data_IF_623924108697
#
_entry.id   IF_623924108697
#
_cell.length_a   1.000
_cell.length_b   1.000
_cell.length_c   1.000
_cell.angle_alpha   90.00
_cell.angle_beta   90.00
_cell.angle_gamma   90.00
#
_symmetry.space_group_name_H-M   'P 1'
#
loop_
_entity.id
_entity.type
_entity.pdbx_description
1 polymer ?
#
# COMPACT_ATOMS: atom_id res chain seq x y z
N UNK A 1 -8.66 0.20 5.14
CA UNK A 1 -9.04 -1.63 4.99
C UNK A 1 -10.48 -0.88 4.14
N UNK A 2 -10.54 -2.47 3.12
CA UNK A 2 -11.34 -1.88 1.48
C UNK A 2 -11.62 -3.59 1.61
N UNK A 3 -12.89 -3.58 0.74
CA UNK A 3 -12.79 -4.78 0.15
C UNK A 3 -12.06 -5.55 -0.65
N UNK A 4 -12.41 -7.02 -1.00
CA UNK A 4 -11.17 -7.82 -2.18
C UNK A 4 -11.33 -7.16 -3.44
N UNK A 5 -9.59 -6.91 -3.51
CA UNK A 5 -9.54 -6.74 -5.41
C UNK A 5 -8.91 -8.34 -5.95
N UNK A 6 -8.94 -9.40 -5.20
CA UNK A 6 -8.42 -10.14 -6.10
C UNK A 6 -9.52 -11.54 -5.32
N UNK A 7 -9.68 -12.99 -6.11
CA UNK A 7 -10.05 -13.77 -5.72
C UNK A 7 -9.72 -14.54 -4.25
N UNK A 8 -8.48 -14.62 -4.70
CA UNK A 8 -7.29 -15.38 -3.47
C UNK A 8 -7.85 -14.77 -2.18
N UNK A 9 -8.30 -15.77 -0.91
CA UNK A 9 -8.91 -14.87 0.51
C UNK A 9 -7.30 -14.22 0.72
N UNK A 10 -6.29 -15.16 0.99
CA UNK A 10 -4.92 -15.15 1.12
C UNK A 10 -3.96 -13.92 0.92
N UNK A 11 -4.33 -14.24 -1.00
CA UNK A 11 -3.64 -13.09 -1.38
C UNK A 11 -4.03 -11.62 -1.25
N UNK A 12 -5.03 -12.04 -0.58
CA UNK A 12 -6.44 -10.56 -0.38
C UNK A 12 -5.88 -9.69 1.38
N UNK A 13 -5.46 -10.83 2.00
CA UNK A 13 -5.03 -10.55 3.53
C UNK A 13 -3.40 -9.87 3.23
N UNK A 14 -2.77 -10.67 2.53
CA UNK A 14 -1.30 -9.95 2.27
C UNK A 14 -1.50 -8.77 1.71
N UNK A 15 -2.04 -8.24 1.06
CA UNK A 15 -2.45 -6.98 -0.09
C UNK A 15 -2.99 -5.82 1.08
N UNK A 16 -4.22 -6.33 1.94
CA UNK A 16 -4.52 -5.19 2.74
C UNK A 16 -3.61 -4.85 3.78
N UNK A 17 -3.16 -6.04 4.50
CA UNK A 17 -2.13 -6.00 5.35
C UNK A 17 -0.51 -5.11 4.77
N UNK A 18 0.00 -5.03 3.85
CA UNK A 18 0.70 -4.59 3.04
C UNK A 18 0.33 -2.89 2.76
N UNK A 19 -0.95 -2.76 2.42
CA UNK A 19 -1.25 -1.24 2.33
C UNK A 19 -1.08 -1.05 4.02
N UNK A 20 -1.88 -1.10 4.65
CA UNK A 20 -2.02 -0.64 5.92
C UNK A 20 -0.45 -0.24 6.54
N UNK A 21 0.18 -1.09 6.52
CA UNK A 21 1.92 -0.84 7.07
C UNK A 21 2.37 -0.13 5.90
N UNK A 22 2.31 -0.01 5.01
CA UNK A 22 2.91 1.11 3.96
C UNK A 22 2.95 2.42 4.49
N UNK A 23 2.43 2.94 5.61
CA UNK A 23 1.77 4.28 6.10
C UNK A 23 3.08 4.80 7.18
N UNK A 24 3.39 3.35 7.94
CA UNK A 24 4.29 3.66 8.73
C UNK A 24 5.98 3.86 7.87
N UNK A 25 5.91 3.17 6.82
CA UNK A 25 7.74 3.31 5.99
C UNK A 25 7.44 4.36 5.53
N UNK A 26 5.99 5.43 5.14
CA UNK A 26 6.23 6.40 4.52
C UNK A 26 6.36 7.70 5.22
N UNK A 27 6.77 7.34 6.78
CA UNK A 27 6.86 8.17 7.95
C UNK A 27 8.55 7.92 8.15
N UNK A 28 9.29 7.00 7.57
CA UNK A 28 10.22 6.38 8.16
C UNK A 28 10.36 5.73 9.32
N UNK A 29 9.42 5.21 10.05
CA UNK A 29 9.16 4.48 10.96
C UNK A 29 9.59 3.18 10.44
N UNK A 30 9.25 2.58 11.53
CA UNK A 30 9.60 0.80 11.93
C UNK A 30 7.96 0.33 12.48
N UNK A 31 7.31 -0.51 12.25
CA UNK A 31 6.33 -1.13 12.64
C UNK A 31 6.42 -2.27 13.81
N UNK A 32 5.88 -1.85 15.05
CA UNK A 32 5.74 -2.82 16.29
C UNK A 32 4.47 -3.17 16.69
N UNK A 33 3.33 -2.87 15.88
CA UNK A 33 2.25 -3.86 16.34
C UNK A 33 1.24 -4.00 15.43
N UNK A 34 0.04 -4.38 15.06
CA UNK A 34 -0.83 -4.21 14.28
C UNK A 34 -2.58 -5.12 14.89
N UNK A 35 -3.26 -4.60 14.68
CA UNK A 35 -4.48 -5.19 14.88
C UNK A 35 -5.43 -5.68 13.74
N UNK A 36 -5.85 -6.99 13.53
CA UNK A 36 -6.95 -6.75 12.43
C UNK A 36 -8.39 -5.99 12.95
N UNK A 37 -8.73 -5.60 11.25
CA UNK A 37 -10.12 -4.96 11.54
C UNK A 37 -10.73 -5.46 10.28
N UNK A 38 -11.84 -6.34 10.76
CA UNK A 38 -12.34 -7.44 10.12
C UNK A 38 -14.14 -7.10 9.81
N UNK A 39 -14.51 -6.68 8.94
CA UNK A 39 -15.96 -6.96 8.35
C UNK A 39 -16.30 -7.87 7.77
N UNK A 40 -17.10 -8.94 8.25
CA UNK A 40 -17.35 -10.81 7.56
C UNK A 40 -18.76 -11.44 7.63
N UNK A 41 -19.41 -11.70 6.36
CA UNK A 41 -20.76 -11.67 6.39
C UNK A 41 -20.82 -13.34 7.33
N UNK A 42 -21.86 -13.02 8.00
CA UNK A 42 -22.13 -14.75 9.14
C UNK A 42 -22.68 -15.97 8.15
N UNK A 43 -22.78 -15.34 7.07
CA UNK A 43 -23.26 -16.73 6.08
C UNK A 43 -22.08 -17.04 5.45
N UNK A 44 -20.48 -16.60 5.40
CA UNK A 44 -19.73 -16.84 4.73
C UNK A 44 -18.97 -17.81 5.28
N UNK A 45 -17.96 -18.72 4.65
CA UNK A 45 -17.49 -20.18 5.51
C UNK A 45 -15.96 -19.49 6.51
N UNK A 46 -15.79 -19.74 7.55
CA UNK A 46 -14.64 -19.02 8.19
C UNK A 46 -13.20 -19.63 7.56
N UNK A 47 -13.70 -20.67 6.96
CA UNK A 47 -11.88 -20.79 6.42
C UNK A 47 -11.70 -20.10 5.45
N UNK A 48 -12.41 -18.72 4.89
CA UNK A 48 -12.28 -17.84 3.72
C UNK A 48 -11.60 -16.85 4.70
N UNK A 49 -12.45 -16.44 5.80
CA UNK A 49 -11.72 -15.65 7.00
C UNK A 49 -10.16 -15.95 7.60
N UNK A 50 -9.94 -17.19 7.84
CA UNK A 50 -8.83 -17.77 8.19
C UNK A 50 -7.49 -17.32 7.42
N UNK A 51 -8.36 -17.92 5.95
CA UNK A 51 -6.88 -17.52 4.79
C UNK A 51 -6.23 -16.12 4.80
N UNK A 52 -7.69 -15.44 4.64
CA UNK A 52 -7.41 -13.79 4.79
C UNK A 52 -6.56 -13.24 5.99
N UNK A 53 -6.93 -13.82 7.62
CA UNK A 53 -5.96 -13.55 8.59
C UNK A 53 -4.55 -13.80 8.49
N UNK A 54 -4.46 -15.51 7.83
CA UNK A 54 -3.25 -15.52 7.96
C UNK A 54 -2.08 -15.12 6.75
N UNK A 55 -2.95 -14.46 5.71
CA UNK A 55 -2.35 -13.21 4.74
C UNK A 55 -1.44 -12.31 5.28
N UNK A 56 -2.89 -11.85 6.14
CA UNK A 56 -2.24 -10.55 6.67
C UNK A 56 -1.28 -10.84 8.29
N UNK A 57 -1.33 -11.99 8.76
CA UNK A 57 -0.43 -12.62 9.86
C UNK A 57 1.26 -12.23 9.51
N UNK A 58 0.82 -13.10 8.09
CA UNK A 58 2.53 -13.21 7.17
C UNK A 58 2.76 -11.97 7.09
N UNK A 59 2.64 -11.00 6.55
CA UNK A 59 2.86 -9.71 5.96
C UNK A 59 3.23 -8.97 7.26
N UNK A 60 2.49 -8.70 8.56
CA UNK A 60 3.00 -8.12 9.64
C UNK A 60 4.23 -8.85 10.31
N UNK A 61 4.13 -10.09 10.44
CA UNK A 61 6.13 -10.37 10.71
C UNK A 61 6.72 -10.65 9.78
N UNK A 62 6.71 -10.55 8.42
CA UNK A 62 7.59 -9.86 7.25
C UNK A 62 8.05 -8.42 7.82
N UNK A 63 7.17 -7.83 8.28
CA UNK A 63 7.77 -6.37 8.74
C UNK A 63 8.07 -6.45 9.46
N UNK A 64 8.41 -7.14 10.73
CA UNK A 64 9.26 -7.45 11.95
C UNK A 64 7.95 -6.99 13.31
N UNK A 65 6.39 -6.97 12.66
CA UNK A 65 5.89 -6.78 13.66
C UNK A 65 5.14 -7.41 14.47
N UNK A 66 4.38 -7.35 15.82
CA UNK A 66 3.59 -8.16 16.08
C UNK A 66 2.04 -8.20 16.14
N UNK A 67 1.25 -9.13 15.58
CA UNK A 67 0.06 -9.14 15.53
C UNK A 67 -1.00 -9.67 16.69
N UNK A 68 -1.38 -8.21 17.59
CA UNK A 68 -1.46 -7.94 19.16
C UNK A 68 -3.61 -8.49 18.95
N UNK A 69 -4.10 -8.77 18.13
CA UNK A 69 -5.45 -9.16 17.90
C UNK A 69 -6.13 -8.46 17.05
N UNK A 70 -7.53 -7.72 17.50
CA UNK A 70 -8.20 -7.28 16.65
C UNK A 70 -9.72 -7.35 16.82
N UNK A 71 -10.35 -7.01 16.12
CA UNK A 71 -11.49 -6.26 16.00
C UNK A 71 -12.71 -7.15 14.86
N UNK A 72 -13.58 -7.47 15.04
CA UNK A 72 -14.61 -7.96 14.01
C UNK A 72 -16.02 -8.25 13.88
N UNK A 73 -16.98 -7.38 12.92
CA UNK A 73 -18.08 -7.12 12.72
C UNK A 73 -19.03 -8.02 11.98
N UNK A 74 -20.25 -8.42 12.13
CA UNK A 74 -20.90 -9.03 10.77
C UNK A 74 -21.23 -7.85 9.93
N UNK A 75 -21.17 -8.19 8.54
CA UNK A 75 -21.33 -7.20 7.95
C UNK A 75 -22.01 -7.96 6.34
N UNK A 76 -22.87 -6.97 5.18
CA UNK A 76 -23.04 -7.89 4.42
C UNK A 76 -21.67 -8.07 3.31
N UNK A 77 -20.51 -7.39 4.01
CA UNK A 77 -19.50 -7.32 2.54
C UNK A 77 -17.89 -7.84 3.46
N UNK A 78 -17.38 -8.40 2.58
CA UNK A 78 -16.29 -8.94 3.44
C UNK A 78 -15.11 -7.77 3.09
N UNK A 79 -14.47 -7.27 3.93
CA UNK A 79 -13.56 -5.80 4.43
C UNK A 79 -12.30 -6.29 5.16
N UNK A 80 -11.52 -5.72 5.02
CA UNK A 80 -10.53 -6.45 5.68
C UNK A 80 -8.93 -5.88 6.32
N UNK A 81 -8.47 -5.47 6.86
CA UNK A 81 -7.30 -4.10 6.82
C UNK A 81 -6.27 -4.37 8.43
N UNK A 82 -5.60 -3.53 8.64
CA UNK A 82 -4.71 -3.25 10.08
C UNK A 82 -5.14 -2.15 10.61
N UNK A 83 -5.05 -1.68 12.15
CA UNK A 83 -4.97 -0.83 12.36
C UNK A 83 -3.05 -0.57 12.83
N UNK A 84 -1.94 -0.50 12.76
CA UNK A 84 -0.97 -0.11 12.48
C UNK A 84 0.06 0.40 13.31
N UNK A 85 0.75 0.39 14.50
CA UNK A 85 1.53 1.28 15.22
C UNK A 85 2.88 0.74 15.00
N UNK A 86 3.44 1.94 14.52
CA UNK A 86 4.83 2.08 14.40
C UNK A 86 5.50 3.02 15.25
N UNK A 87 7.36 3.07 15.45
CA UNK A 87 7.67 4.62 16.19
C UNK A 87 8.72 4.51 15.10
N UNK A 88 8.96 6.00 15.33
CA UNK A 88 9.98 6.96 14.75
C UNK A 88 10.77 7.57 15.32
N UNK A 89 12.02 8.06 15.12
CA UNK A 89 12.58 9.05 15.92
C UNK A 89 12.22 10.57 15.52
N UNK A 90 11.73 11.37 16.63
CA UNK A 90 10.83 12.61 16.08
C UNK A 90 11.78 13.65 15.21
N UNK A 91 13.40 13.70 15.76
CA UNK A 91 13.75 14.22 14.59
C UNK A 91 14.24 13.90 13.04
N UNK A 92 13.63 12.31 13.31
CA UNK A 92 13.81 11.64 11.61
C UNK A 92 12.72 11.35 10.69
N UNK A 93 11.47 12.13 11.73
CA UNK A 93 10.10 11.64 10.49
C UNK A 93 10.07 12.48 9.30
N UNK A 94 9.02 11.50 8.28
CA UNK A 94 9.61 12.03 7.13
C UNK A 94 7.76 12.76 7.14
N UNK A 95 8.44 14.20 6.90
CA UNK A 95 6.85 14.42 6.74
C UNK A 95 5.88 14.71 5.20
N UNK A 96 5.09 14.61 4.64
CA UNK A 96 4.09 14.62 3.37
C UNK A 96 4.76 16.10 2.55
N UNK A 97 4.69 16.88 2.86
CA UNK A 97 4.49 18.16 2.96
C UNK A 97 6.23 19.37 2.82
N UNK A 98 7.26 18.53 3.15
CA UNK A 98 8.58 19.39 3.48
C UNK A 98 9.39 19.11 2.49
N UNK A 99 8.58 18.77 0.77
CA UNK A 99 9.95 19.16 -0.16
C UNK A 99 10.44 20.29 -0.59
N UNK A 100 11.47 20.32 -0.75
CA UNK A 100 12.39 21.12 -1.25
C UNK A 100 12.61 22.04 -2.45
N UNK A 101 12.81 23.40 -3.33
CA UNK A 101 13.68 23.59 -4.29
C UNK A 101 14.57 23.06 -4.41
N UNK A 102 14.72 22.32 -5.92
CA UNK A 102 15.71 20.91 -6.45
C UNK A 102 15.66 19.69 -5.56
N UNK A 103 14.65 19.43 -5.04
CA UNK A 103 14.49 17.99 -4.88
C UNK A 103 14.07 17.00 -6.14
N UNK A 104 14.59 16.11 -5.93
CA UNK A 104 14.77 14.74 -7.41
C UNK A 104 13.67 14.08 -6.53
N UNK A 105 12.09 13.84 -6.89
CA UNK A 105 11.04 12.88 -7.33
C UNK A 105 11.79 11.53 -7.42
N UNK A 106 11.67 10.46 -6.64
CA UNK A 106 11.97 9.05 -6.36
C UNK A 106 10.88 8.29 -6.46
N UNK A 107 10.21 7.40 -7.24
CA UNK A 107 9.10 6.72 -6.83
C UNK A 107 9.60 5.00 -7.17
N UNK A 108 9.17 4.54 -5.81
CA UNK A 108 9.64 3.36 -5.58
C UNK A 108 9.49 2.25 -6.48
N UNK A 109 7.95 2.35 -6.72
CA UNK A 109 7.38 1.34 -7.45
C UNK A 109 6.23 1.63 -8.95
N UNK A 110 6.11 0.63 -9.71
CA UNK A 110 5.59 1.24 -11.02
C UNK A 110 4.02 1.68 -10.66
N UNK A 111 3.74 2.48 -11.49
CA UNK A 111 1.79 2.90 -11.39
C UNK A 111 1.53 1.91 -12.28
N UNK A 112 -0.30 2.31 -12.41
CA UNK A 112 -1.21 1.28 -13.35
C UNK A 112 -2.06 0.17 -12.42
N UNK A 113 -1.04 0.21 -10.98
CA UNK A 113 -2.15 -1.22 -10.28
C UNK A 113 -3.73 -0.27 -10.71
N UNK A 114 -4.36 0.50 -10.30
CA UNK A 114 -5.54 0.81 -10.01
C UNK A 114 -6.44 0.49 -11.28
N UNK A 115 -5.19 0.92 -12.40
CA UNK A 115 -5.72 0.65 -14.01
C UNK A 115 -6.61 -0.77 -13.96
N UNK A 116 -5.19 -1.61 -14.02
CA UNK A 116 -5.18 -2.96 -14.27
C UNK A 116 -6.09 -3.82 -13.19
N UNK A 117 -6.30 -3.27 -11.86
CA UNK A 117 -7.45 -4.03 -10.96
C UNK A 117 -8.46 -3.86 -11.58
N UNK A 118 -8.90 -2.36 -12.49
CA UNK A 118 -10.32 -1.97 -13.01
C UNK A 118 -10.23 -2.86 -13.89
N UNK A 119 -9.71 -2.98 -15.08
CA UNK A 119 -9.58 -3.90 -16.09
C UNK A 119 -9.69 -5.53 -15.95
N UNK A 120 -9.00 -5.86 -15.10
CA UNK A 120 -9.53 -7.24 -14.70
C UNK A 120 -10.94 -7.20 -13.98
N UNK A 121 -11.86 -6.45 -13.92
CA UNK A 121 -12.85 -6.64 -12.94
C UNK A 121 -13.75 -6.62 -13.99
N UNK A 122 -13.71 -6.16 -14.90
CA UNK A 122 -14.65 -6.89 -16.90
C UNK A 122 -13.71 -7.03 -17.22
N UNK A 123 -12.29 -8.51 -17.27
CA UNK A 123 -12.30 -9.27 -17.80
C UNK A 123 -11.20 -8.37 -18.98
N UNK A 124 -10.73 -7.07 -19.02
CA UNK A 124 -10.31 -6.69 -19.99
C UNK A 124 -8.51 -6.26 -19.55
N UNK A 125 -7.75 -6.97 -18.50
CA UNK A 125 -6.73 -7.15 -17.99
C UNK A 125 -5.79 -7.88 -19.42
N UNK A 126 -4.59 -7.25 -19.35
CA UNK A 126 -3.97 -7.97 -20.34
C UNK A 126 -3.15 -9.73 -19.27
N UNK A 127 -3.21 -10.65 -20.25
CA UNK A 127 -2.84 -11.48 -19.75
C UNK A 127 -1.85 -11.85 -18.91
N UNK A 128 -1.20 -11.81 -17.42
CA UNK A 128 -0.43 -12.02 -16.77
C UNK A 128 0.12 -10.55 -16.14
N UNK A 129 -0.59 -9.49 -16.34
CA UNK A 129 -0.37 -8.28 -16.36
C UNK A 129 -0.68 -8.37 -14.41
N UNK A 130 -1.63 -8.99 -13.85
CA UNK A 130 -2.21 -9.30 -13.03
C UNK A 130 -0.98 -9.88 -11.78
N UNK A 131 -0.72 -10.83 -12.38
CA UNK A 131 0.48 -11.32 -11.50
C UNK A 131 1.69 -10.73 -11.14
N UNK A 132 2.20 -9.43 -11.93
CA UNK A 132 3.00 -7.89 -11.38
C UNK A 132 2.51 -7.19 -10.58
N UNK A 133 0.88 -7.18 -11.18
CA UNK A 133 0.46 -6.33 -10.08
C UNK A 133 0.24 -6.39 -8.50
N UNK A 134 0.21 -8.09 -8.64
CA UNK A 134 -0.15 -8.79 -7.10
C UNK A 134 1.22 -8.86 -6.46
N UNK A 135 2.39 -8.78 -7.09
CA UNK A 135 3.71 -9.42 -6.60
C UNK A 135 3.99 -7.92 -5.98
N UNK A 136 3.55 -6.47 -6.69
CA UNK A 136 4.04 -5.53 -6.24
C UNK A 136 3.32 -5.21 -5.12
N UNK A 137 1.84 -5.29 -5.02
CA UNK A 137 0.69 -4.79 -4.58
C UNK A 137 0.95 -5.85 -2.72
N UNK A 138 1.79 -7.07 -2.88
CA UNK A 138 2.04 -7.75 -1.79
C UNK A 138 3.83 -7.48 -1.19
N UNK A 139 4.56 -6.24 -1.87
CA UNK A 139 6.13 -6.20 -1.73
C UNK A 139 6.04 -5.03 -0.84
N UNK A 140 6.21 -5.36 0.62
CA UNK A 140 6.03 -3.84 1.72
C UNK A 140 7.21 -3.09 0.63
N UNK A 141 6.81 -1.49 1.52
CA UNK A 141 7.92 -0.71 1.05
C UNK A 141 8.68 -0.53 2.12
N UNK A 142 9.43 -1.64 3.15
CA UNK A 142 10.08 -1.12 3.95
C UNK A 142 11.63 -0.88 3.37
N UNK A 143 11.91 -1.82 2.69
CA UNK A 143 13.38 -1.83 2.08
C UNK A 143 13.78 -0.50 1.02
N UNK A 144 12.44 0.25 0.67
CA UNK A 144 12.92 1.35 0.26
C UNK A 144 13.03 2.73 1.21
N UNK A 145 11.79 2.15 2.39
CA UNK A 145 12.44 3.20 3.65
C UNK A 145 13.70 2.90 4.45
N UNK A 146 13.93 1.65 4.13
CA UNK A 146 15.43 1.73 4.92
C UNK A 146 16.41 2.10 4.03
N UNK A 147 16.73 2.20 3.15
CA UNK A 147 17.21 2.63 2.19
C UNK A 147 17.07 4.35 1.97
N UNK A 148 16.44 4.89 2.20
CA UNK A 148 15.62 5.86 1.91
C UNK A 148 15.90 7.07 3.60
N UNK A 149 16.23 6.29 4.90
CA UNK A 149 16.91 6.66 6.09
C UNK A 149 18.49 7.00 5.60
N UNK A 150 19.40 6.43 4.85
CA UNK A 150 20.49 6.44 4.64
C UNK A 150 21.01 8.30 3.94
N UNK A 151 20.02 8.53 3.37
CA UNK A 151 20.10 10.14 2.34
C UNK A 151 18.86 10.95 3.32
N UNK A 152 18.86 12.21 2.72
CA UNK A 152 18.72 13.64 3.79
C UNK A 152 17.03 13.58 2.65
N UNK A 153 15.61 12.56 3.22
CA UNK A 153 14.62 13.26 2.91
C UNK A 153 13.91 14.09 3.13
N UNK A 154 13.40 15.16 2.40
CA UNK A 154 12.86 15.98 2.89
C UNK A 154 11.17 15.86 2.68
N UNK A 155 10.61 14.77 1.81
CA UNK A 155 9.23 14.76 1.99
C UNK A 155 8.89 13.21 1.58
N UNK A 156 7.89 12.36 1.88
CA UNK A 156 7.93 11.25 1.77
C UNK A 156 6.43 10.65 1.91
N UNK A 157 5.80 10.22 0.94
CA UNK A 157 3.73 9.77 0.93
C UNK A 157 4.55 8.75 0.40
N UNK A 158 3.34 7.57 0.55
CA UNK A 158 2.71 6.41 -0.13
C UNK A 158 1.80 7.08 -1.38
N UNK A 159 1.51 6.16 -2.42
CA UNK A 159 0.67 6.27 -3.35
C UNK A 159 -0.37 5.21 -3.54
N UNK A 160 -1.15 5.53 -3.12
CA UNK A 160 -2.54 4.73 -3.08
C UNK A 160 -3.71 5.55 -3.38
N UNK A 161 -5.31 5.26 -3.38
CA UNK A 161 -6.20 5.27 -3.86
C UNK A 161 -6.62 6.70 -5.05
N UNK A 162 -5.61 8.01 -4.26
CA UNK A 162 -6.11 9.33 -5.19
C UNK A 162 -5.03 9.21 -6.30
N UNK A 163 -4.21 8.28 -6.18
CA UNK A 163 -3.26 8.25 -7.37
C UNK A 163 -2.12 8.84 -7.27
N UNK A 164 -1.27 8.72 -8.32
CA UNK A 164 0.52 9.64 -7.96
C UNK A 164 -0.11 11.02 -7.86
N UNK A 165 -0.95 11.44 -9.21
CA UNK A 165 -0.83 13.00 -8.62
C UNK A 165 -1.79 14.02 -7.57
N UNK A 166 -2.92 12.88 -7.31
CA UNK A 166 -2.97 13.62 -5.92
C UNK A 166 -2.17 13.63 -4.88
N UNK A 167 -1.73 12.48 -4.64
CA UNK A 167 -0.41 12.65 -3.57
C UNK A 167 0.89 13.53 -3.58
N UNK A 168 1.22 13.70 -4.95
CA UNK A 168 2.38 14.71 -5.35
C UNK A 168 1.92 16.03 -5.35
N UNK A 169 0.38 16.35 -5.53
CA UNK A 169 -0.42 17.65 -5.29
C UNK A 169 -0.38 17.80 -3.99
N UNK A 170 -0.64 17.13 -3.14
CA UNK A 170 -0.70 17.43 -1.48
C UNK A 170 1.15 17.72 -1.15
N UNK A 171 2.00 16.75 -1.49
CA UNK A 171 3.33 16.71 -1.33
C UNK A 171 4.05 18.09 -1.50
N UNK A 172 3.04 18.72 -2.76
CA UNK A 172 3.90 19.73 -3.24
C UNK A 172 2.85 21.40 -1.87
N UNK A 173 1.82 21.13 -1.16
CA UNK A 173 1.57 21.91 -0.72
C UNK A 173 1.05 23.56 -0.58
N UNK A 174 0.54 23.58 -2.13
CA UNK A 174 0.40 24.97 -2.49
C UNK A 174 1.53 25.52 -2.80
N UNK A 175 2.33 25.16 -2.00
CA UNK A 175 3.96 26.17 -2.24
C UNK A 175 4.90 25.80 -3.35
N UNK A 176 4.85 24.61 -3.20
CA UNK A 176 5.90 23.85 -4.49
C UNK A 176 5.25 23.45 -6.35
N UNK A 177 5.84 23.87 -7.40
CA UNK A 177 5.63 23.07 -8.03
C UNK A 177 6.39 22.12 -8.58
N UNK A 178 6.23 21.00 -9.43
CA UNK A 178 6.99 20.13 -10.10
C UNK A 178 7.28 19.74 -11.12
N UNK A 179 8.05 19.41 -12.38
CA UNK A 179 7.92 18.70 -13.69
C UNK A 179 8.17 17.24 -13.61
N UNK A 180 7.18 17.08 -13.99
CA UNK A 180 7.02 15.34 -14.40
C UNK A 180 7.44 14.87 -15.90
N UNK A 181 8.50 13.97 -16.28
CA UNK A 181 8.25 13.89 -17.93
C UNK A 181 7.61 12.66 -17.94
N UNK A 182 6.54 12.56 -18.12
CA UNK A 182 5.13 11.40 -18.44
C UNK A 182 6.06 10.09 -19.42
N UNK A 183 6.91 10.22 -20.19
CA UNK A 183 8.07 8.92 -20.76
C UNK A 183 8.92 8.15 -20.31
N UNK A 184 8.93 8.84 -18.66
CA UNK A 184 10.13 8.19 -17.94
C UNK A 184 9.44 7.92 -16.39
N UNK A 185 7.85 7.76 -16.73
CA UNK A 185 7.26 7.32 -15.23
C UNK A 185 7.40 5.90 -15.91
N UNK A 186 7.92 4.81 -14.96
CA UNK A 186 7.23 3.27 -14.56
C UNK A 186 6.19 2.87 -14.43
N UNK A 187 5.64 2.60 -15.26
CA UNK A 187 4.18 2.25 -15.63
C UNK A 187 3.82 0.40 -15.84
N UNK A 188 2.95 -0.16 -15.56
CA UNK A 188 3.63 -1.66 -15.35
C UNK A 188 2.61 -1.63 -17.02
N UNK A 189 3.22 -2.69 -17.47
CA UNK A 189 2.90 -3.36 -18.95
C UNK A 189 1.38 -3.52 -19.43
N UNK A 190 0.91 -2.89 -20.13
CA UNK A 190 -0.62 -3.06 -20.76
C UNK A 190 -1.58 -1.94 -20.17
N UNK A 191 -1.22 -1.24 -18.85
CA UNK A 191 -1.46 -0.36 -18.18
C UNK A 191 -2.19 0.50 -19.11
N UNK A 192 -1.55 1.28 -20.21
CA UNK A 192 -1.51 2.05 -20.94
C UNK A 192 -2.60 1.73 -21.92
N UNK A 193 -2.65 0.77 -22.16
CA UNK A 193 -3.87 0.14 -22.91
C UNK A 193 -5.00 0.13 -22.59
N UNK A 194 -5.33 -0.60 -20.93
CA UNK A 194 -6.59 -0.24 -20.47
C UNK A 194 -7.15 1.01 -20.53
#
# INVERSE_FOLDING_TARGET
FFPPMVEDPYIFGKIAATNALSDIYAMGGEVKTALNIVCFPESMDLNILGKILQGGAEKVQEAGGSLAGGHSIADSDVKYGLSVTGVVDPEKIWENNGAKPSDCLILTKRLGVGILCAANRVNQAPEGAMDQVIDSMTTLNRKASEIGRKYPVHACTDVTGFGFLGHLHEMMDGRHSCKIYANQLPVFDGAESC
#
